data_IF_499778441384
#
_entry.id   IF_499778441384
#
_cell.length_a   1.000
_cell.length_b   1.000
_cell.length_c   1.000
_cell.angle_alpha   90.00
_cell.angle_beta   90.00
_cell.angle_gamma   90.00
#
_symmetry.space_group_name_H-M   'P 1'
#
loop_
_entity.id
_entity.type
_entity.pdbx_description
1 polymer ?
#
# COMPACT_ATOMS: atom_id res chain seq x y z
N UNK A 1 18.01 2.33 59.91
CA UNK A 1 18.87 1.56 59.04
C UNK A 1 17.67 2.01 57.33
N UNK A 2 18.59 2.02 56.43
CA UNK A 2 18.30 2.46 55.07
C UNK A 2 18.11 1.05 54.38
N UNK A 3 17.01 1.06 53.36
CA UNK A 3 17.00 -0.08 52.52
C UNK A 3 16.19 0.64 51.06
N UNK A 4 16.40 1.09 50.79
CA UNK A 4 15.64 1.72 49.21
C UNK A 4 15.87 0.57 48.32
N UNK A 5 14.81 0.70 47.70
CA UNK A 5 14.97 -0.15 46.40
C UNK A 5 14.17 0.57 45.19
N UNK A 6 15.31 1.53 44.75
CA UNK A 6 14.94 2.12 43.34
C UNK A 6 14.68 1.10 42.20
N UNK A 7 13.61 0.97 41.56
CA UNK A 7 13.57 0.99 40.28
C UNK A 7 12.64 2.41 39.33
N UNK A 8 14.25 2.89 38.90
CA UNK A 8 14.08 3.40 37.63
C UNK A 8 13.18 2.70 36.68
N UNK A 9 12.28 3.40 36.00
CA UNK A 9 11.67 2.56 34.75
C UNK A 9 12.68 3.41 33.86
N UNK A 10 13.70 2.95 33.38
CA UNK A 10 14.13 3.12 31.64
C UNK A 10 12.75 3.50 31.25
N UNK A 11 12.55 4.53 30.62
CA UNK A 11 12.06 5.37 29.33
C UNK A 11 13.03 5.19 28.34
N UNK A 12 12.58 3.97 27.87
CA UNK A 12 13.38 4.18 26.15
C UNK A 12 12.81 4.73 25.19
N UNK A 13 13.26 5.60 24.39
CA UNK A 13 12.51 6.70 23.61
C UNK A 13 11.94 5.82 22.57
N UNK A 14 11.15 5.02 22.30
CA UNK A 14 10.26 4.33 21.60
C UNK A 14 10.29 5.62 20.38
N UNK A 15 11.44 4.95 18.73
CA UNK A 15 11.55 5.86 18.01
C UNK A 15 10.63 5.57 16.42
N UNK A 16 9.19 5.67 16.68
CA UNK A 16 8.32 6.18 15.39
C UNK A 16 6.90 6.06 16.20
N UNK A 17 6.73 7.42 16.57
CA UNK A 17 5.30 8.64 16.76
C UNK A 17 5.28 9.62 15.74
N UNK A 18 6.17 9.59 14.86
CA UNK A 18 5.94 10.67 14.47
C UNK A 18 5.87 10.10 12.87
N UNK A 19 6.05 9.24 12.27
CA UNK A 19 6.16 8.63 10.70
C UNK A 19 4.34 9.01 10.05
N UNK A 20 3.43 8.46 10.84
CA UNK A 20 2.22 8.16 10.45
C UNK A 20 1.38 9.16 10.01
N UNK A 21 1.72 10.52 10.96
CA UNK A 21 1.06 11.22 10.43
C UNK A 21 1.64 12.26 9.26
N UNK A 22 2.92 11.98 9.08
CA UNK A 22 3.68 12.79 8.02
C UNK A 22 3.39 12.43 6.82
N UNK A 23 3.40 10.78 6.68
CA UNK A 23 3.14 10.11 5.33
C UNK A 23 1.60 10.22 4.92
N UNK A 24 0.21 10.50 5.67
CA UNK A 24 -0.60 10.50 5.22
C UNK A 24 -1.01 12.23 5.21
N UNK A 25 -0.59 13.00 5.78
CA UNK A 25 -0.34 14.45 5.26
C UNK A 25 0.28 14.80 3.58
N UNK A 26 1.89 13.93 3.42
CA UNK A 26 2.14 14.02 1.71
C UNK A 26 1.14 13.54 1.12
N UNK A 27 1.00 12.47 1.51
CA UNK A 27 -0.25 11.83 0.30
C UNK A 27 -1.10 12.58 -0.14
N UNK A 28 -1.59 13.59 1.10
CA UNK A 28 -3.02 13.82 0.41
C UNK A 28 -2.41 15.55 -0.19
N UNK A 29 -1.43 15.92 0.08
CA UNK A 29 -0.44 16.71 -0.64
C UNK A 29 -0.12 16.84 -2.03
N UNK A 30 0.03 15.19 -2.44
CA UNK A 30 0.48 14.79 -3.53
C UNK A 30 -0.80 14.49 -4.45
N UNK A 31 -1.77 14.32 -3.72
CA UNK A 31 -3.39 14.26 -4.09
C UNK A 31 -3.90 15.79 -4.41
N UNK A 32 -3.43 16.70 -4.53
CA UNK A 32 -3.72 17.94 -4.91
C UNK A 32 -5.14 18.22 -4.26
N UNK A 33 -5.59 17.59 -3.36
CA UNK A 33 -6.97 18.28 -2.32
C UNK A 33 -7.92 17.05 -2.69
N UNK A 34 -7.81 16.77 -3.96
CA UNK A 34 -8.69 15.60 -4.51
C UNK A 34 -8.82 14.16 -3.42
N UNK A 35 -9.52 14.04 -2.69
CA UNK A 35 -10.14 13.92 -1.54
C UNK A 35 -10.41 12.08 -2.14
N UNK A 36 -11.35 12.02 -2.62
CA UNK A 36 -11.53 10.58 -3.04
C UNK A 36 -10.34 9.85 -3.80
N UNK A 37 -9.24 10.37 -4.35
CA UNK A 37 -8.05 9.92 -5.08
C UNK A 37 -7.07 9.92 -3.88
N UNK A 38 -7.18 10.68 -3.19
CA UNK A 38 -6.58 10.40 -1.59
C UNK A 38 -6.83 9.31 -1.00
N UNK A 39 -8.22 9.23 -0.93
CA UNK A 39 -9.01 8.40 -0.18
C UNK A 39 -8.66 6.62 -0.98
N UNK A 40 -8.83 6.41 -2.24
CA UNK A 40 -8.42 5.52 -3.18
C UNK A 40 -7.11 4.65 -2.97
N UNK A 41 -6.28 5.94 -3.00
CA UNK A 41 -4.82 5.89 -2.88
C UNK A 41 -4.23 5.10 -1.55
N UNK A 42 -4.70 5.53 -0.68
CA UNK A 42 -4.27 5.36 0.64
C UNK A 42 -5.10 4.15 1.17
N UNK A 43 -5.92 3.34 0.72
CA UNK A 43 -6.66 1.61 0.45
C UNK A 43 -5.52 1.06 -0.05
N UNK A 44 -5.36 1.42 -1.48
CA UNK A 44 -4.49 0.37 -2.33
C UNK A 44 -2.86 0.81 -2.69
N UNK A 45 -2.58 1.81 -1.76
CA UNK A 45 -0.84 1.99 -1.69
C UNK A 45 -0.82 0.98 -0.75
N UNK A 46 0.99 0.44 -1.04
CA UNK A 46 1.87 0.25 0.01
C UNK A 46 2.27 1.50 0.88
N UNK A 47 2.05 2.21 2.09
CA UNK A 47 2.15 3.21 2.70
C UNK A 47 3.46 3.08 3.42
N UNK A 48 3.92 1.70 3.63
CA UNK A 48 4.98 1.55 4.33
C UNK A 48 5.41 0.33 3.19
N UNK A 49 6.87 0.81 2.25
CA UNK A 49 6.89 -0.36 1.23
C UNK A 49 8.24 -1.57 1.56
N UNK A 50 8.86 -0.78 2.49
CA UNK A 50 10.03 -1.53 3.34
C UNK A 50 8.91 -3.08 3.95
N UNK A 51 7.88 -2.93 3.87
CA UNK A 51 6.76 -3.97 4.42
C UNK A 51 6.46 -5.11 3.27
N UNK A 52 6.94 -4.63 1.97
CA UNK A 52 6.55 -5.81 0.31
C UNK A 52 7.48 -6.89 0.58
N UNK A 53 7.76 -8.03 0.77
CA UNK A 53 8.56 -9.00 1.69
C UNK A 53 7.81 -10.32 0.19
N UNK A 54 6.92 -9.73 -0.72
CA UNK A 54 6.41 -11.23 -1.27
C UNK A 54 6.36 -10.41 -2.47
N UNK A 55 7.03 -11.41 -3.85
CA UNK A 55 6.87 -11.30 -4.94
C UNK A 55 5.96 -11.11 -5.67
N UNK A 56 6.20 -10.46 -6.79
CA UNK A 56 4.87 -10.30 -7.70
C UNK A 56 4.39 -11.64 -8.17
N UNK A 57 5.02 -12.77 -8.64
CA UNK A 57 5.11 -13.70 -9.31
C UNK A 57 4.34 -14.65 -8.11
N UNK A 58 4.58 -14.84 -6.70
CA UNK A 58 4.09 -15.38 -5.93
C UNK A 58 3.31 -15.04 -5.25
N UNK A 59 2.70 -13.20 -5.85
CA UNK A 59 1.20 -13.53 -5.28
C UNK A 59 -0.06 -13.19 -6.85
N UNK A 60 1.19 -13.84 -7.49
CA UNK A 60 0.07 -14.07 -8.67
C UNK A 60 -0.02 -15.49 -8.91
N UNK A 61 0.63 -16.40 -8.56
CA UNK A 61 0.49 -17.54 -8.51
C UNK A 61 -0.85 -17.95 -7.39
N UNK A 62 -0.37 -17.16 -6.02
CA UNK A 62 -1.51 -17.82 -5.38
C UNK A 62 -2.83 -17.19 -5.69
N UNK A 63 -2.72 -15.98 -5.95
CA UNK A 63 -4.32 -15.00 -6.69
C UNK A 63 -4.90 -16.37 -7.79
N UNK A 64 -3.89 -16.87 -8.25
CA UNK A 64 -4.56 -17.50 -9.71
C UNK A 64 -4.81 -19.15 -8.76
N UNK A 65 -4.32 -19.75 -8.36
CA UNK A 65 -4.83 -21.18 -7.58
C UNK A 65 -6.53 -20.59 -6.78
N UNK A 66 -6.09 -19.09 -5.55
CA UNK A 66 -7.60 -18.95 -5.23
C UNK A 66 -8.91 -18.81 -6.43
N UNK A 67 -8.76 -18.11 -7.37
CA UNK A 67 -9.54 -17.87 -8.72
C UNK A 67 -9.93 -19.46 -8.92
N UNK A 68 -9.02 -20.86 -8.84
CA UNK A 68 -9.52 -22.09 -9.36
C UNK A 68 -10.30 -22.68 -8.36
N UNK A 69 -10.44 -22.35 -7.10
CA UNK A 69 -10.88 -22.60 -6.29
C UNK A 69 -12.30 -22.10 -5.66
N UNK A 70 -12.21 -21.02 -6.51
CA UNK A 70 -13.93 -20.21 -6.51
C UNK A 70 -13.91 -19.43 -4.98
N UNK A 71 -12.54 -19.16 -4.42
CA UNK A 71 -12.62 -18.54 -3.60
C UNK A 71 -12.13 -16.45 -3.77
N UNK A 72 -13.30 -16.14 -3.96
CA UNK A 72 -13.25 -14.80 -4.63
C UNK A 72 -12.77 -13.53 -3.80
N UNK A 73 -13.04 -14.10 -2.69
CA UNK A 73 -12.91 -13.18 -1.57
C UNK A 73 -11.00 -13.02 -1.46
N UNK A 74 -10.50 -14.39 -1.37
CA UNK A 74 -8.84 -14.05 -1.62
C UNK A 74 -8.36 -14.06 -2.56
N UNK A 75 -8.93 -14.26 -3.81
CA UNK A 75 -8.40 -13.55 -5.26
C UNK A 75 -8.13 -12.28 -5.24
N UNK A 76 -9.46 -11.69 -4.98
CA UNK A 76 -9.50 -10.19 -4.80
C UNK A 76 -8.36 -10.08 -4.36
N UNK A 77 -8.37 -10.09 -2.93
CA UNK A 77 -7.29 -9.96 -1.35
C UNK A 77 -5.80 -9.93 -2.30
N UNK A 78 -5.06 -11.41 -3.51
CA UNK A 78 -4.38 -11.26 -3.60
C UNK A 78 -4.20 -10.27 -4.97
N UNK A 79 -4.87 -10.30 -5.79
CA UNK A 79 -4.95 -9.09 -6.80
C UNK A 79 -4.28 -8.06 -6.47
N UNK A 80 -5.05 -7.62 -5.54
CA UNK A 80 -5.22 -6.28 -4.98
C UNK A 80 -3.58 -6.24 -4.19
N UNK A 81 -3.00 -7.27 -3.82
CA UNK A 81 -1.26 -6.80 -3.86
C UNK A 81 -1.01 -6.66 -5.04
N UNK A 82 -1.03 -7.66 -6.04
CA UNK A 82 -0.27 -7.59 -7.04
C UNK A 82 -0.44 -6.16 -7.62
N UNK A 83 -1.48 -5.59 -7.63
CA UNK A 83 -1.79 -4.16 -8.07
C UNK A 83 -0.95 -3.41 -7.16
N UNK A 84 -0.94 -3.03 -5.85
CA UNK A 84 -0.07 -2.39 -4.91
C UNK A 84 1.29 -2.77 -5.40
N UNK A 85 2.26 -3.59 -5.51
CA UNK A 85 3.12 -3.97 -6.23
C UNK A 85 3.39 -3.61 -7.19
N UNK A 86 2.19 -3.06 -8.33
CA UNK A 86 2.73 -2.54 -9.57
C UNK A 86 2.79 -1.30 -9.52
N UNK A 87 2.01 -0.80 -8.95
CA UNK A 87 2.14 0.62 -8.40
C UNK A 87 3.25 1.23 -7.95
N UNK A 88 3.82 0.29 -6.99
CA UNK A 88 4.81 0.51 -6.16
C UNK A 88 6.80 0.41 -7.43
N UNK A 89 6.36 -0.19 -8.32
CA UNK A 89 7.05 -0.22 -9.65
C UNK A 89 6.81 0.70 -10.61
N UNK A 90 5.98 1.62 -10.76
CA UNK A 90 5.65 2.34 -11.37
C UNK A 90 4.92 1.66 -12.57
N UNK A 91 4.50 0.39 -13.14
CA UNK A 91 4.00 -0.32 -14.01
C UNK A 91 2.84 0.12 -14.41
N UNK A 92 2.48 0.49 -14.95
CA UNK A 92 0.90 1.22 -15.24
C UNK A 92 -0.14 -0.09 -15.96
N UNK A 93 0.61 -0.89 -16.78
CA UNK A 93 -0.11 -1.91 -17.32
C UNK A 93 -0.32 -2.65 -16.65
N UNK A 94 0.62 -3.01 -15.29
CA UNK A 94 0.20 -4.07 -14.27
C UNK A 94 -0.77 -3.64 -13.51
N UNK A 95 -0.59 -2.17 -12.85
CA UNK A 95 -1.82 -1.45 -12.01
C UNK A 95 -2.73 -1.55 -13.11
N UNK A 96 -3.55 -1.51 -14.19
CA UNK A 96 -4.75 -1.76 -14.57
C UNK A 96 -5.09 -3.30 -14.62
N UNK A 97 -4.02 -3.89 -15.19
CA UNK A 97 -4.50 -5.59 -15.38
C UNK A 97 -4.88 -5.70 -14.15
N UNK A 98 -4.21 -6.14 -12.68
CA UNK A 98 -4.19 -6.62 -11.68
C UNK A 98 -5.39 -5.74 -10.71
N UNK A 99 -5.51 -4.22 -10.68
CA UNK A 99 -6.62 -3.87 -9.87
C UNK A 99 -8.47 -4.08 -10.48
N UNK A 100 -7.92 -4.31 -11.91
CA UNK A 100 -9.48 -4.52 -12.73
C UNK A 100 -10.00 -5.94 -12.63
N UNK A 101 -8.61 -7.01 -12.21
CA UNK A 101 -9.05 -8.41 -12.06
C UNK A 101 -9.63 -8.15 -10.65
N UNK A 102 -9.10 -7.45 -9.36
CA UNK A 102 -9.38 -7.16 -8.01
C UNK A 102 -10.92 -6.98 -8.44
N UNK A 103 -10.72 -5.88 -9.02
CA UNK A 103 -12.42 -4.74 -8.94
C UNK A 103 -13.20 -6.07 -9.50
N UNK A 104 -13.06 -6.89 -10.19
CA UNK A 104 -14.08 -8.00 -10.84
C UNK A 104 -14.39 -9.14 -9.79
N UNK A 105 -14.03 -9.23 -8.57
CA UNK A 105 -14.25 -10.24 -7.67
C UNK A 105 -15.31 -9.51 -6.34
N UNK A 106 -14.39 -7.96 -6.13
CA UNK A 106 -15.07 -7.54 -5.31
C UNK A 106 -16.60 -6.90 -5.76
N UNK A 107 -16.55 -6.37 -7.26
CA UNK A 107 -17.91 -6.01 -7.33
C UNK A 107 -18.17 -4.48 -6.80
N UNK A 108 -19.28 -4.22 -6.40
CA UNK A 108 -19.65 -2.96 -5.85
C UNK A 108 -19.19 -2.90 -4.53
N UNK A 109 -18.95 -3.71 -3.73
CA UNK A 109 -18.22 -3.43 -2.12
C UNK A 109 -17.32 -2.53 -2.43
N UNK A 110 -16.95 -2.40 -3.24
CA UNK A 110 -15.31 -1.55 -3.15
C UNK A 110 -14.86 -0.58 -4.54
N UNK A 111 -16.01 0.54 -4.39
CA UNK A 111 -15.97 1.38 -5.68
C UNK A 111 -14.42 2.15 -5.27
N UNK A 112 -13.49 2.47 -4.22
CA UNK A 112 -12.29 2.46 -4.73
C UNK A 112 -11.52 2.38 -5.76
N UNK A 113 -11.87 0.75 -5.95
CA UNK A 113 -11.05 0.58 -7.61
C UNK A 113 -11.59 1.23 -8.83
N UNK A 114 -13.01 0.88 -8.92
CA UNK A 114 -13.52 1.78 -10.01
C UNK A 114 -12.72 3.60 -9.87
N UNK A 115 -12.65 4.12 -9.13
CA UNK A 115 -12.09 5.50 -8.70
C UNK A 115 -10.60 5.26 -9.38
N UNK A 116 -10.22 4.53 -9.08
CA UNK A 116 -8.63 4.64 -8.94
C UNK A 116 -8.30 4.10 -10.70
N UNK A 117 -8.99 3.26 -11.18
CA UNK A 117 -9.13 2.75 -12.55
C UNK A 117 -8.78 4.28 -13.46
N UNK A 118 -9.85 5.02 -13.24
CA UNK A 118 -10.26 6.24 -14.31
C UNK A 118 -8.79 6.90 -14.09
N UNK A 119 -8.05 6.76 -13.40
CA UNK A 119 -7.51 8.24 -12.78
C UNK A 119 -5.96 6.89 -12.60
N UNK A 120 -5.85 6.06 -13.35
CA UNK A 120 -4.65 4.80 -13.12
C UNK A 120 -3.37 5.56 -13.68
N UNK A 121 -3.15 6.16 -14.41
CA UNK A 121 -1.83 7.11 -14.60
C UNK A 121 -1.43 8.06 -13.72
N UNK A 122 -2.53 8.93 -13.46
CA UNK A 122 -1.96 9.71 -12.24
C UNK A 122 -1.62 9.05 -11.03
N UNK A 123 -2.81 8.19 -10.55
CA UNK A 123 -2.34 7.13 -9.41
C UNK A 123 -0.88 6.95 -9.37
N UNK A 124 -0.20 6.31 -10.77
CA UNK A 124 0.91 5.87 -10.56
C UNK A 124 2.07 7.46 -10.36
N UNK A 125 1.72 7.90 -11.30
CA UNK A 125 2.73 9.37 -11.11
C UNK A 125 2.42 9.81 -9.51
N UNK A 126 1.64 9.81 -8.79
CA UNK A 126 1.40 10.07 -7.62
C UNK A 126 2.47 8.87 -6.40
N UNK A 127 2.08 8.00 -6.63
CA UNK A 127 2.43 6.94 -6.11
C UNK A 127 4.28 6.77 -6.14
N UNK A 128 4.77 7.09 -7.71
CA UNK A 128 6.51 7.58 -7.95
C UNK A 128 6.98 8.25 -7.18
N UNK A 129 6.05 9.26 -6.54
CA UNK A 129 6.52 10.60 -5.95
C UNK A 129 7.00 10.43 -4.48
N UNK A 130 5.61 9.36 -3.90
CA UNK A 130 5.52 9.52 -3.01
C UNK A 130 6.93 7.97 -2.42
N UNK A 131 6.71 7.21 -3.36
CA UNK A 131 8.05 6.35 -2.87
C UNK A 131 9.08 6.81 -3.45
N UNK A 132 9.28 7.64 -4.13
CA UNK A 132 11.01 8.57 -4.06
C UNK A 132 11.40 9.29 -2.98
N UNK A 133 10.08 9.78 -2.27
CA UNK A 133 10.54 10.53 -1.06
C UNK A 133 10.77 9.42 0.29
N UNK A 134 9.45 8.30 0.30
CA UNK A 134 9.56 7.72 1.40
C UNK A 134 10.57 6.00 1.30
N UNK A 135 10.33 5.90 0.15
CA UNK A 135 10.40 4.82 -0.39
C UNK A 135 12.69 4.79 -0.68
N UNK A 136 13.18 5.67 -0.89
CA UNK A 136 14.42 5.56 -0.89
C UNK A 136 15.38 5.68 0.04
N UNK A 137 15.37 4.43 0.79
CA UNK A 137 16.18 4.11 1.02
C UNK A 137 16.94 2.88 1.02
N UNK A 138 16.08 2.70 -0.08
CA UNK A 138 17.00 1.35 -1.19
C UNK A 138 16.00 1.78 -2.41
N UNK A 139 17.25 2.24 -3.25
CA UNK A 139 18.14 1.65 -4.33
C UNK A 139 19.65 2.17 -4.38
N UNK A 140 20.81 2.18 -4.41
CA UNK A 140 21.89 2.67 -4.99
C UNK A 140 22.19 1.36 -6.03
N UNK A 141 22.60 1.41 -6.76
CA UNK A 141 23.19 0.15 -7.96
C UNK A 141 24.74 -0.10 -7.43
#
# INVERSE_FOLDING_TARGET
MKLGFGKTKQENPSPNLNAEPILATRLRELSGGDGDLYQAMSRLMFLDPKKIMISLEQVLKEAQEYEAQGNRLRAEVAYRVAGGIALYRGDLDGVNKYFSKAASFAGDSHPEYGFFLKRSSDAVAIARKYYEEFGSSIIQP
#
